data_IF_083007443958
#
_entry.id   IF_083007443958
#
_cell.length_a   1.000
_cell.length_b   1.000
_cell.length_c   1.000
_cell.angle_alpha   90.00
_cell.angle_beta   90.00
_cell.angle_gamma   90.00
#
_symmetry.space_group_name_H-M   'P 1'
#
loop_
_entity.id
_entity.type
_entity.pdbx_description
1 polymer ?
#
# COMPACT_ATOMS: atom_id res chain seq x y z
N UNK A 1 -10.54 -2.75 -30.30
CA UNK A 1 -9.74 -2.55 -29.53
C UNK A 1 -9.17 -0.76 -29.79
N UNK A 2 -9.23 -0.24 -28.47
CA UNK A 2 -9.57 1.20 -28.38
C UNK A 2 -8.47 1.61 -28.85
N UNK A 3 -8.09 2.87 -30.04
CA UNK A 3 -6.97 4.09 -30.07
C UNK A 3 -6.22 4.44 -28.96
N UNK A 4 -5.27 4.17 -28.75
CA UNK A 4 -4.51 4.47 -28.20
C UNK A 4 -2.56 5.20 -28.40
N UNK A 5 -1.83 6.01 -27.68
CA UNK A 5 -0.69 5.96 -27.72
C UNK A 5 0.58 5.54 -27.25
N UNK A 6 0.09 4.51 -27.33
CA UNK A 6 0.25 3.81 -25.75
C UNK A 6 2.33 3.40 -26.46
N UNK A 7 2.61 3.54 -28.04
CA UNK A 7 3.90 3.60 -28.18
C UNK A 7 4.32 4.81 -28.24
N UNK A 8 3.70 5.46 -27.57
CA UNK A 8 4.89 7.20 -27.41
C UNK A 8 4.79 7.09 -25.60
N UNK A 9 4.58 6.30 -25.26
CA UNK A 9 4.75 6.24 -23.55
C UNK A 9 5.84 5.94 -23.21
N UNK A 10 6.51 6.82 -22.31
CA UNK A 10 8.11 6.41 -21.67
C UNK A 10 7.94 5.12 -21.03
N UNK A 11 8.52 4.44 -20.44
CA UNK A 11 8.74 3.03 -20.09
C UNK A 11 10.01 3.55 -18.82
N UNK A 12 9.93 3.75 -17.65
CA UNK A 12 10.99 3.87 -16.30
C UNK A 12 10.74 2.63 -15.57
N UNK A 13 12.49 2.41 -15.15
CA UNK A 13 12.39 1.63 -13.97
C UNK A 13 12.16 2.19 -13.01
N UNK A 14 11.02 1.59 -11.77
CA UNK A 14 10.74 2.45 -10.78
C UNK A 14 10.87 1.78 -9.55
N UNK A 15 11.71 1.97 -8.43
CA UNK A 15 12.10 1.23 -7.75
C UNK A 15 11.42 1.52 -6.18
N UNK A 16 11.59 0.36 -5.41
CA UNK A 16 11.16 1.00 -4.10
C UNK A 16 11.66 -0.11 -2.91
N UNK A 17 10.95 -0.16 -2.06
CA UNK A 17 11.65 -0.99 -0.79
C UNK A 17 10.72 -2.02 -0.18
N UNK A 18 10.34 -2.76 0.17
CA UNK A 18 9.55 -3.43 0.87
C UNK A 18 9.47 -2.31 2.29
N UNK A 19 8.19 -1.89 2.66
CA UNK A 19 7.94 -1.41 3.67
C UNK A 19 7.58 -1.59 4.88
N UNK A 20 8.13 -1.28 5.90
CA UNK A 20 8.39 -2.05 7.81
C UNK A 20 6.41 -1.65 8.27
N UNK A 21 6.38 -2.99 8.88
CA UNK A 21 4.69 -2.77 9.35
C UNK A 21 4.84 -1.27 10.07
N UNK A 22 3.92 -0.46 9.53
CA UNK A 22 3.48 0.44 10.88
C UNK A 22 3.07 0.85 12.03
N UNK A 23 3.41 0.63 13.15
CA UNK A 23 2.57 0.11 14.27
C UNK A 23 3.00 1.89 15.19
N UNK A 24 1.57 2.29 15.49
CA UNK A 24 0.63 3.43 16.75
C UNK A 24 0.60 3.27 18.17
N UNK A 25 1.03 3.98 18.75
CA UNK A 25 0.17 3.38 19.83
C UNK A 25 -1.24 2.74 20.21
N UNK A 26 -2.11 3.58 19.52
CA UNK A 26 -2.99 2.84 19.27
C UNK A 26 -4.45 3.51 18.18
N UNK A 27 -4.82 3.27 17.84
CA UNK A 27 -5.78 3.88 16.74
C UNK A 27 -7.55 4.29 17.63
N UNK A 28 -8.19 4.86 17.15
CA UNK A 28 -9.53 5.41 17.91
C UNK A 28 -10.36 5.20 16.94
N UNK A 29 -11.42 3.94 17.45
CA UNK A 29 -13.01 3.57 16.77
C UNK A 29 -13.78 4.50 16.30
N UNK A 30 -14.79 4.59 15.64
CA UNK A 30 -15.68 5.80 15.51
C UNK A 30 -16.37 5.80 16.74
N UNK A 31 -16.32 4.59 17.36
CA UNK A 31 -17.15 5.30 19.02
C UNK A 31 -16.11 5.89 20.27
N UNK A 32 -14.90 6.35 19.51
CA UNK A 32 -13.91 6.99 20.57
C UNK A 32 -13.52 5.73 21.71
N UNK A 33 -13.08 4.55 21.17
CA UNK A 33 -12.56 3.68 21.77
C UNK A 33 -11.57 3.35 21.50
N UNK A 34 -10.48 3.19 22.01
CA UNK A 34 -9.14 2.98 21.89
C UNK A 34 -8.80 1.26 21.33
N UNK A 35 -7.96 0.99 20.31
CA UNK A 35 -7.14 -0.15 19.93
C UNK A 35 -6.40 -0.65 19.18
N UNK A 36 -5.51 -1.58 19.76
CA UNK A 36 -4.24 -1.94 19.03
C UNK A 36 -4.65 -2.94 17.86
N UNK A 37 -3.94 -2.77 16.42
CA UNK A 37 -4.56 -3.53 15.19
C UNK A 37 -3.49 -3.46 14.15
N UNK A 38 -3.12 -4.67 13.44
CA UNK A 38 -1.89 -4.08 12.64
C UNK A 38 -2.90 -3.48 11.87
N UNK A 39 -1.74 -2.45 11.03
CA UNK A 39 -2.27 -1.98 9.96
C UNK A 39 -1.19 -1.76 8.62
N UNK A 40 -0.64 -0.55 8.39
CA UNK A 40 -0.34 -0.26 7.02
C UNK A 40 1.06 -0.88 6.94
N UNK A 41 1.82 -0.82 5.88
CA UNK A 41 3.44 -1.38 5.09
C UNK A 41 3.65 -3.26 5.56
N UNK A 42 4.57 -3.66 5.35
CA UNK A 42 5.07 -4.93 5.70
C UNK A 42 4.69 -5.54 4.21
N UNK A 43 4.63 -7.49 4.86
CA UNK A 43 3.86 -7.89 4.14
C UNK A 43 3.03 -8.96 4.79
N UNK A 44 1.63 -8.88 4.01
CA UNK A 44 0.62 -9.69 4.74
C UNK A 44 0.13 -10.78 4.09
N UNK A 45 1.29 -12.16 4.94
CA UNK A 45 0.87 -13.09 4.66
C UNK A 45 -0.16 -14.01 4.52
N UNK A 46 -1.12 -13.03 4.81
CA UNK A 46 -2.97 -13.89 4.80
C UNK A 46 -3.97 -13.39 4.42
N UNK A 47 -3.54 -12.29 3.94
CA UNK A 47 -4.44 -11.01 3.15
C UNK A 47 -3.78 -10.42 1.59
N UNK A 48 -4.45 -10.54 0.56
CA UNK A 48 -4.12 -10.98 -0.80
C UNK A 48 -5.37 -9.93 -1.54
N UNK A 49 -4.99 -9.43 -3.03
CA UNK A 49 -5.79 -9.15 -3.90
C UNK A 49 -7.22 -10.64 -4.36
N UNK A 50 -8.04 -10.01 -3.91
CA UNK A 50 -9.84 -10.64 -4.52
C UNK A 50 -9.94 -11.62 -3.04
N UNK A 51 -9.24 -11.28 -1.74
CA UNK A 51 -9.89 -11.64 -0.46
C UNK A 51 -11.00 -10.20 -0.18
N UNK A 52 -11.87 -10.89 1.27
CA UNK A 52 -12.50 -9.42 1.11
C UNK A 52 -12.33 -8.66 2.37
N UNK A 53 -12.56 -7.57 2.08
CA UNK A 53 -11.95 -6.57 2.86
C UNK A 53 -12.61 -6.04 4.11
N UNK A 54 -13.72 -6.53 4.62
CA UNK A 54 -13.84 -6.74 6.01
C UNK A 54 -14.13 -8.29 6.45
N UNK A 55 -14.65 -8.20 8.10
CA UNK A 55 -13.76 -9.15 8.99
C UNK A 55 -12.48 -8.94 9.12
N UNK A 56 -11.95 -8.21 9.07
CA UNK A 56 -10.72 -8.41 9.61
C UNK A 56 -10.32 -7.51 10.73
N UNK A 57 -9.34 -8.38 11.31
CA UNK A 57 -9.14 -7.30 12.74
C UNK A 57 -7.57 -6.64 12.71
N UNK A 58 -8.12 -5.47 11.53
CA UNK A 58 -7.07 -5.03 11.58
C UNK A 58 -7.85 -3.21 10.93
N UNK A 59 -6.45 -2.56 10.90
CA UNK A 59 -7.15 -0.82 10.09
C UNK A 59 -6.33 -0.30 9.00
N UNK A 60 -6.89 -0.35 7.59
CA UNK A 60 -5.53 0.33 6.47
C UNK A 60 -4.59 -1.11 6.53
N UNK A 61 -5.20 -2.49 6.26
CA UNK A 61 -4.45 -3.38 5.89
C UNK A 61 -4.17 -3.19 4.15
N UNK A 62 -3.18 -3.49 4.38
CA UNK A 62 -2.57 -3.64 2.81
C UNK A 62 -2.60 -4.63 2.38
N UNK A 63 -2.86 -5.59 1.36
CA UNK A 63 -2.75 -7.16 0.69
C UNK A 63 -1.29 -7.15 0.28
N UNK A 64 -0.61 -8.24 0.52
CA UNK A 64 0.72 -8.65 -0.08
C UNK A 64 1.36 -7.83 0.22
N UNK A 65 2.46 -7.59 -0.39
CA UNK A 65 3.55 -6.37 -0.26
C UNK A 65 3.51 -5.04 -0.60
N UNK A 66 3.65 -4.32 0.81
CA UNK A 66 3.55 -2.92 0.96
C UNK A 66 4.85 -2.34 0.36
N UNK A 67 5.55 -1.29 -0.37
CA UNK A 67 6.32 -0.85 -1.13
C UNK A 67 6.18 0.58 -0.74
N UNK A 68 7.58 1.20 -0.19
CA UNK A 68 8.03 2.75 0.07
C UNK A 68 9.34 2.91 -0.06
N UNK A 69 9.55 4.06 -0.66
CA UNK A 69 10.88 5.08 -0.21
C UNK A 69 11.30 5.90 0.97
N UNK A 70 12.31 5.82 1.75
CA UNK A 70 12.34 6.33 2.36
C UNK A 70 12.74 7.89 2.27
N UNK A 71 13.37 8.14 1.08
CA UNK A 71 13.22 10.27 0.68
C UNK A 71 11.84 9.89 -0.13
N UNK A 72 11.34 11.16 0.16
CA UNK A 72 10.25 11.47 0.27
C UNK A 72 10.20 11.75 -1.90
N UNK A 73 11.08 12.24 -1.78
CA UNK A 73 10.70 12.48 -3.78
C UNK A 73 10.77 10.92 -4.36
N UNK A 74 12.19 10.70 -3.82
CA UNK A 74 11.75 9.33 -4.19
C UNK A 74 10.41 8.47 -4.25
N UNK A 75 9.56 8.22 -3.00
CA UNK A 75 8.75 7.85 -2.70
C UNK A 75 7.42 8.19 -3.49
N UNK A 76 7.03 9.55 -3.69
CA UNK A 76 6.35 10.44 -4.99
C UNK A 76 6.50 9.88 -6.31
N UNK A 77 7.60 9.82 -6.90
CA UNK A 77 8.12 9.64 -7.93
C UNK A 77 7.51 7.77 -8.61
N UNK A 78 7.88 6.90 -6.93
CA UNK A 78 7.03 5.65 -7.48
C UNK A 78 5.73 5.91 -7.53
N UNK A 79 4.93 6.60 -6.01
CA UNK A 79 3.74 6.94 -6.50
C UNK A 79 2.91 7.42 -7.54
N UNK A 80 3.50 8.14 -8.39
CA UNK A 80 3.65 8.97 -9.30
C UNK A 80 3.73 8.08 -10.76
N UNK A 81 4.54 7.31 -10.79
CA UNK A 81 5.14 6.48 -12.11
C UNK A 81 4.47 4.80 -12.13
N UNK A 82 4.45 4.06 -10.81
CA UNK A 82 3.82 2.91 -10.94
C UNK A 82 2.54 2.78 -11.04
N UNK A 83 2.84 1.43 -12.04
CA UNK A 83 1.45 1.29 -12.74
C UNK A 83 1.68 -0.33 -13.73
N UNK A 84 0.45 -0.52 -12.79
CA UNK A 84 1.05 -2.65 -13.46
C UNK A 84 -0.56 -2.48 -15.08
#
# INVERSE_FOLDING_TARGET
MIKTNKDKVVKWSVQGKIHHPLASSYKVTHEGKPVILPSTGGISYNVKVGDCVYGLAGDHIEPGVSIRNEDNRESNALMTFFHV
#
